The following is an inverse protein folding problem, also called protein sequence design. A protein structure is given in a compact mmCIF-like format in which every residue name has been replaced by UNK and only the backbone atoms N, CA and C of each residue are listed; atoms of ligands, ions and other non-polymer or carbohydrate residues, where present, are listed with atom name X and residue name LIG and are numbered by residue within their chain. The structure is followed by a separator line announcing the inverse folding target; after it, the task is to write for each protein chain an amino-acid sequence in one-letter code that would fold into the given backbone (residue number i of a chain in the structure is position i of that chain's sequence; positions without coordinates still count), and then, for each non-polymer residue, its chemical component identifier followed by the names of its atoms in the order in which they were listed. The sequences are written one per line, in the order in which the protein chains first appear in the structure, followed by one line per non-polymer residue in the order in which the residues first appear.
data_IF_160878463155
#
_entry.id   IF_160878463155
#
_cell.length_a   1.000
_cell.length_b   1.000
_cell.length_c   1.000
_cell.angle_alpha   90.00
_cell.angle_beta   90.00
_cell.angle_gamma   90.00
#
_symmetry.space_group_name_H-M   'P 1'
#
loop_
_entity.id
_entity.type
_entity.pdbx_description
1 polymer ?
#
# COMPACT_ATOMS: atom_id res chain seq x y z
N UNK A 1 -14.54 -11.84 -1.91
CA UNK A 1 -14.61 -10.70 -0.64
C UNK A 1 -13.46 -11.44 -0.53
N UNK A 2 -12.11 -11.53 -0.57
CA UNK A 2 -10.92 -11.70 0.02
C UNK A 2 -10.33 -11.17 0.70
N UNK A 3 -10.09 -11.47 1.76
CA UNK A 3 -9.11 -10.51 3.24
C UNK A 3 -7.74 -9.91 2.86
N UNK A 4 -7.82 -8.76 3.06
CA UNK A 4 -6.42 -8.32 2.24
C UNK A 4 -5.36 -8.28 3.83
N UNK A 5 -4.28 -8.88 2.96
CA UNK A 5 -3.23 -9.43 4.00
C UNK A 5 -2.76 -8.07 4.91
N UNK A 6 -2.67 -7.86 6.13
CA UNK A 6 -2.04 -6.76 6.55
C UNK A 6 -3.10 -5.69 7.23
N UNK A 7 -4.45 -5.91 7.04
CA UNK A 7 -5.42 -5.11 7.92
C UNK A 7 -5.44 -5.18 9.51
N UNK A 8 -6.09 -4.26 10.11
CA UNK A 8 -6.26 -4.67 11.19
C UNK A 8 -6.97 -5.72 11.43
N UNK A 9 -8.52 -6.54 10.68
CA UNK A 9 -8.58 -7.84 11.19
C UNK A 9 -7.49 -8.95 10.82
N UNK A 10 -6.82 -8.85 9.89
CA UNK A 10 -6.19 -9.99 9.46
C UNK A 10 -4.83 -9.95 10.84
N UNK A 11 -4.76 -9.04 11.19
CA UNK A 11 -3.76 -8.94 12.31
C UNK A 11 -4.46 -9.44 13.48
N UNK A 12 -5.40 -9.62 14.07
CA UNK A 12 -6.13 -10.27 14.74
C UNK A 12 -6.33 -11.38 14.83
N UNK A 13 -6.53 -12.03 13.57
CA UNK A 13 -6.25 -13.04 12.90
C UNK A 13 -5.31 -14.10 13.31
N UNK A 14 -4.41 -13.57 12.79
CA UNK A 14 -2.44 -13.58 13.09
C UNK A 14 -2.66 -13.76 14.20
N UNK A 15 -2.46 -12.69 15.93
CA UNK A 15 -2.52 -12.86 16.87
C UNK A 15 -3.84 -14.35 18.03
N UNK A 16 -4.90 -14.58 17.17
CA UNK A 16 -5.45 -15.38 17.71
C UNK A 16 -5.35 -16.75 17.47
N UNK A 17 -4.41 -16.96 15.64
CA UNK A 17 -4.29 -17.83 15.39
C UNK A 17 -2.99 -18.38 16.40
N UNK A 18 -2.16 -17.28 17.08
CA UNK A 18 -0.76 -17.84 17.74
C UNK A 18 -1.25 -18.24 19.10
N UNK A 19 -2.70 -18.01 19.77
CA UNK A 19 -3.44 -17.71 21.20
C UNK A 19 -3.63 -19.23 20.98
N UNK A 20 -4.01 -19.73 19.79
CA UNK A 20 -5.09 -20.77 20.07
C UNK A 20 -4.06 -22.27 19.82
N UNK A 21 -2.66 -21.78 19.41
CA UNK A 21 -1.88 -22.63 19.00
C UNK A 21 -1.74 -23.05 17.52
N UNK A 22 -2.37 -22.59 17.02
CA UNK A 22 -2.63 -22.88 15.28
C UNK A 22 -1.92 -22.28 14.49
N UNK A 23 -0.93 -21.17 15.26
CA UNK A 23 0.59 -20.87 14.03
C UNK A 23 1.55 -20.76 14.98
N UNK A 24 2.49 -21.25 14.97
CA UNK A 24 3.92 -21.19 15.81
C UNK A 24 4.49 -19.46 15.73
N UNK A 25 4.67 -19.07 17.26
CA UNK A 25 4.86 -17.60 16.93
C UNK A 25 6.38 -16.94 16.19
N UNK A 26 7.34 -17.83 15.46
CA UNK A 26 8.61 -17.70 14.91
C UNK A 26 7.89 -17.67 13.32
N UNK A 27 6.64 -18.54 13.05
CA UNK A 27 5.91 -17.93 11.70
C UNK A 27 4.86 -17.04 12.06
N UNK A 28 4.51 -16.47 12.62
CA UNK A 28 3.64 -15.17 13.03
C UNK A 28 4.53 -13.98 13.11
N UNK A 29 5.96 -14.07 13.84
CA UNK A 29 6.78 -13.10 13.68
C UNK A 29 7.13 -13.00 12.30
N UNK A 30 7.46 -14.10 11.39
CA UNK A 30 8.09 -13.98 10.02
C UNK A 30 6.79 -13.30 9.36
N UNK A 31 5.61 -13.62 9.22
CA UNK A 31 4.52 -12.71 8.50
C UNK A 31 4.48 -11.65 9.06
N UNK A 32 4.58 -10.92 10.26
CA UNK A 32 4.77 -9.76 10.54
C UNK A 32 6.11 -8.73 10.34
N UNK A 33 6.72 -9.71 10.27
CA UNK A 33 7.78 -8.97 9.99
C UNK A 33 8.49 -8.51 8.11
N UNK A 34 6.88 -9.31 7.60
CA UNK A 34 6.70 -8.83 5.88
C UNK A 34 5.33 -8.04 6.00
N UNK A 35 5.02 -7.52 7.43
CA UNK A 35 4.03 -7.07 7.44
C UNK A 35 4.36 -5.71 7.75
N UNK A 36 5.07 -4.25 7.56
CA UNK A 36 5.13 -3.02 7.64
C UNK A 36 5.66 -2.59 6.39
N UNK A 37 5.83 -3.24 5.53
CA UNK A 37 6.06 -2.76 3.99
C UNK A 37 6.20 -3.17 3.42
N UNK A 38 6.08 -2.83 1.80
CA UNK A 38 6.07 -4.08 0.57
C UNK A 38 7.95 -3.33 0.15
N UNK A 39 9.15 -4.28 -0.18
CA UNK A 39 9.80 -4.02 -0.74
C UNK A 39 9.33 -4.30 -2.61
N UNK A 40 9.85 -3.19 -3.45
CA UNK A 40 9.42 -3.21 -4.87
C UNK A 40 10.99 -3.25 -5.46
N UNK A 41 11.83 -3.49 -4.65
CA UNK A 41 13.25 -3.50 -5.47
C UNK A 41 13.60 -2.01 -5.47
N UNK A 42 12.90 -1.09 -6.28
CA UNK A 42 13.02 0.17 -5.93
C UNK A 42 12.55 1.28 -5.27
N UNK A 43 11.61 0.76 -4.57
CA UNK A 43 10.76 1.20 -3.73
C UNK A 43 10.28 0.46 -1.99
N UNK A 44 10.49 1.34 -0.94
CA UNK A 44 9.66 0.08 0.08
C UNK A 44 8.66 1.17 0.13
N UNK A 45 7.45 0.77 0.62
CA UNK A 45 6.23 1.16 0.59
C UNK A 45 5.69 0.73 1.63
N UNK A 46 5.19 1.81 2.81
CA UNK A 46 4.94 1.67 3.88
C UNK A 46 3.14 1.52 4.14
N UNK A 47 3.01 0.10 3.70
CA UNK A 47 1.02 -0.52 3.68
C UNK A 47 0.50 -0.13 4.65
N UNK A 48 1.08 -0.46 6.24
CA UNK A 48 0.85 0.08 7.32
C UNK A 48 0.34 1.15 8.15
N UNK A 49 1.08 2.47 7.21
CA UNK A 49 1.09 3.88 7.62
C UNK A 49 -0.48 4.47 8.30
N UNK A 50 -1.44 3.88 7.38
CA UNK A 50 -2.79 3.76 8.03
C UNK A 50 -3.20 3.30 9.07
N UNK A 51 -2.90 2.71 9.52
CA UNK A 51 -3.01 1.72 10.60
C UNK A 51 -2.39 2.52 11.91
N UNK A 52 -1.60 2.79 11.40
CA UNK A 52 -0.22 3.41 12.72
C UNK A 52 -0.72 4.95 12.88
N UNK A 53 -1.15 5.49 11.98
CA UNK A 53 -0.79 7.47 11.42
C UNK A 53 -2.35 7.48 11.39
N UNK A 54 -3.30 7.13 10.80
CA UNK A 54 -4.81 7.35 10.55
C UNK A 54 -4.38 7.84 9.24
N UNK A 55 -3.84 7.71 8.71
CA UNK A 55 -3.73 8.01 6.83
C UNK A 55 -2.70 7.44 6.28
N UNK A 56 -2.84 6.78 5.36
CA UNK A 56 -2.05 5.71 3.96
C UNK A 56 -0.97 6.92 4.08
N UNK A 57 -0.09 6.11 2.81
CA UNK A 57 1.07 6.88 2.56
C UNK A 57 1.10 7.71 1.05
N UNK A 58 1.82 8.87 0.78
CA UNK A 58 1.44 9.75 0.03
C UNK A 58 2.73 9.11 -1.03
N UNK A 59 2.18 8.90 -2.13
CA UNK A 59 3.40 8.78 -3.30
C UNK A 59 3.92 10.30 -3.85
N UNK A 60 5.18 9.69 -3.84
CA UNK A 60 6.40 11.32 -4.40
C UNK A 60 6.14 10.85 -6.27
N UNK A 61 5.44 11.42 -7.14
CA UNK A 61 5.93 11.07 -8.09
C UNK A 61 7.09 11.81 -9.42
N UNK A 62 7.45 12.68 -8.43
CA UNK A 62 8.51 13.64 -9.40
C UNK A 62 10.00 12.61 -9.16
N UNK A 63 10.41 12.13 -10.13
CA UNK A 63 11.98 11.61 -10.66
C UNK A 63 11.64 9.69 -10.47
N UNK A 64 10.05 9.65 -10.54
CA UNK A 64 9.95 8.37 -10.53
C UNK A 64 9.51 8.10 -12.49
N UNK A 65 9.40 6.89 -12.14
CA UNK A 65 8.90 5.94 -14.06
C UNK A 65 7.60 5.90 -13.81
N UNK A 66 6.19 6.01 -14.91
CA UNK A 66 5.06 5.55 -15.03
C UNK A 66 4.88 4.19 -14.49
N UNK A 67 5.74 3.01 -14.89
CA UNK A 67 5.54 1.61 -14.24
C UNK A 67 6.02 1.85 -12.94
N UNK A 68 7.18 2.51 -12.54
CA UNK A 68 7.34 2.50 -10.95
C UNK A 68 6.26 3.04 -9.96
N UNK A 69 5.18 4.28 -10.36
CA UNK A 69 4.31 4.47 -10.07
C UNK A 69 2.97 3.58 -9.98
N UNK A 70 2.65 3.19 -11.17
CA UNK A 70 1.83 2.10 -10.98
C UNK A 70 2.44 0.91 -10.11
N UNK A 71 3.11 0.49 -9.88
CA UNK A 71 3.83 -0.74 -9.43
C UNK A 71 3.47 -0.07 -7.21
N UNK A 72 3.69 1.21 -7.45
CA UNK A 72 3.89 1.65 -5.72
C UNK A 72 2.02 1.87 -5.81
N UNK A 73 1.59 2.27 -6.19
CA UNK A 73 -0.16 2.29 -6.41
C UNK A 73 -0.60 1.03 -6.25
N UNK A 74 -0.74 0.24 -6.90
CA UNK A 74 -0.91 -1.27 -6.88
C UNK A 74 -0.43 -1.81 -5.23
N UNK A 75 0.95 -1.82 -5.28
CA UNK A 75 0.81 -2.34 -3.71
C UNK A 75 0.39 -1.56 -2.50
N UNK A 76 0.13 -0.54 -3.06
CA UNK A 76 -0.93 0.15 -1.55
C UNK A 76 -2.40 -0.45 -1.11
N UNK A 77 -2.66 -0.11 -2.79
CA UNK A 77 -3.91 -0.60 -2.78
C UNK A 77 -4.75 -2.03 -2.06
N UNK A 78 -3.70 -2.92 -3.24
CA UNK A 78 -3.22 -4.40 -2.39
C UNK A 78 -3.30 -4.90 -0.83
N UNK A 79 -2.54 -3.37 -0.64
CA UNK A 79 -2.04 -3.56 1.19
C UNK A 79 -3.34 -3.19 1.60
N UNK A 80 -4.11 -2.58 1.07
CA UNK A 80 -5.29 -2.09 1.88
C UNK A 80 -5.72 -1.02 2.51
N UNK A 81 -4.94 0.16 1.92
CA UNK A 81 -4.52 1.59 2.32
C UNK A 81 -6.34 1.91 1.32
N UNK A 82 -6.87 3.12 2.51
CA UNK A 82 -8.42 3.36 2.36
C UNK A 82 -8.45 4.63 1.17
N UNK A 83 -7.36 4.88 0.59
CA UNK A 83 -7.26 6.02 -0.05
C UNK A 83 -5.40 6.29 -0.62
N UNK A 84 -5.31 6.29 -1.81
CA UNK A 84 -3.60 7.08 -2.25
C UNK A 84 -3.62 8.16 -3.04
N UNK A 85 -2.68 8.83 -2.64
CA UNK A 85 -2.78 10.21 -2.89
C UNK A 85 -0.96 10.31 -3.89
N UNK A 86 -1.20 10.57 -4.90
CA UNK A 86 0.06 10.80 -5.95
C UNK A 86 0.28 12.15 -5.98
N UNK A 87 1.31 12.80 -5.07
CA UNK A 87 1.59 14.02 -5.52
C UNK A 87 2.78 14.28 -6.64
N UNK A 88 2.52 15.90 -7.03
CA UNK A 88 3.77 16.36 -8.02
C UNK A 88 3.31 15.58 -8.72
N UNK A 89 2.50 15.03 -9.60
CA UNK A 89 1.63 14.29 -10.86
C UNK A 89 2.12 14.89 -11.87
N UNK A 90 2.95 14.81 -12.68
CA UNK A 90 2.96 14.97 -14.23
C UNK A 90 1.92 14.61 -15.15
N UNK A 91 1.65 15.07 -16.37
CA UNK A 91 0.79 14.40 -17.14
C UNK A 91 0.92 12.41 -17.32
N UNK A 92 2.06 12.42 -17.64
CA UNK A 92 2.34 10.86 -17.33
C UNK A 92 2.32 9.84 -16.38
N UNK A 93 2.50 10.53 -14.92
CA UNK A 93 2.57 9.99 -13.68
C UNK A 93 0.61 10.27 -13.31
N UNK A 94 -0.12 10.88 -13.77
CA UNK A 94 -1.46 11.15 -13.68
C UNK A 94 -2.20 9.74 -14.90
N UNK A 95 -1.70 9.58 -15.64
CA UNK A 95 -1.87 8.61 -16.47
C UNK A 95 -1.75 7.13 -16.14
N UNK A 96 -0.14 7.27 -15.53
CA UNK A 96 -0.01 5.91 -15.16
C UNK A 96 -1.07 5.07 -14.15
N UNK A 97 -0.85 6.36 -13.03
CA UNK A 97 -2.56 6.10 -11.88
C UNK A 97 -3.66 5.77 -12.34
N UNK A 98 -4.47 6.27 -13.88
CA UNK A 98 -5.10 5.97 -14.47
C UNK A 98 -5.13 4.45 -14.98
N UNK A 99 -4.43 4.37 -15.37
CA UNK A 99 -3.95 2.59 -16.37
C UNK A 99 -3.98 1.52 -14.59
N UNK A 100 -4.04 1.71 -13.93
CA UNK A 100 -4.00 0.69 -11.93
C UNK A 100 -5.30 1.25 -11.85
N UNK A 101 -5.91 2.37 -11.64
CA UNK A 101 -7.06 2.96 -10.91
C UNK A 101 -7.65 3.42 -11.95
N UNK A 102 -8.58 3.01 -12.78
CA UNK A 102 -9.32 3.80 -13.44
C UNK A 102 -10.64 4.66 -13.07
N UNK A 103 -10.96 4.59 -11.63
CA UNK A 103 -11.93 5.37 -11.18
C UNK A 103 -11.07 6.95 -10.35
N UNK A 104 -9.52 6.65 -10.51
CA UNK A 104 -8.62 8.13 -9.54
C UNK A 104 -8.98 9.37 -10.32
N UNK A 105 -9.21 10.41 -9.38
CA UNK A 105 -9.79 11.76 -9.80
C UNK A 105 -7.98 12.21 -10.05
N UNK A 106 -8.55 13.22 -10.98
CA UNK A 106 -7.06 13.85 -10.91
C UNK A 106 -7.27 15.40 -11.03
N UNK A 107 -6.23 16.26 -10.84
CA UNK A 107 -5.84 17.39 -10.84
C UNK A 107 -4.70 17.98 -11.11
N UNK A 108 -5.08 18.59 -12.66
CA UNK A 108 -3.96 19.07 -13.27
C UNK A 108 -3.05 20.40 -13.06
N UNK A 109 -3.88 21.11 -12.03
CA UNK A 109 -3.23 22.49 -11.46
C UNK A 109 -2.45 21.95 -9.79
N UNK A 110 -2.92 20.90 -9.36
CA UNK A 110 -2.38 20.70 -7.94
C UNK A 110 -1.50 19.76 -7.85
N UNK A 111 -1.33 19.38 -9.29
CA UNK A 111 -0.94 17.81 -9.88
C UNK A 111 -0.42 16.85 -9.27
N UNK A 112 -2.33 16.59 -9.26
CA UNK A 112 -2.31 14.99 -7.79
C UNK A 112 -3.10 14.25 -8.97
N UNK A 113 -3.33 12.91 -8.64
CA UNK A 113 -3.92 12.04 -9.24
C UNK A 113 -4.07 10.60 -7.47
#
# INVERSE_FOLDING_TARGET
MSAQPGSRADLLALLEAVEQGELDPVLALERLAHLPYRDLGFARVDTHRELRQGAPEAVLAEGKTPEEIERIVVALIEGGAGSVLVTRADAEARAAVKRVAPEAEEHARARLA
#
